data_IF_624197814047
#
_entry.id   IF_624197814047
#
_cell.length_a   1.000
_cell.length_b   1.000
_cell.length_c   1.000
_cell.angle_alpha   90.00
_cell.angle_beta   90.00
_cell.angle_gamma   90.00
#
_symmetry.space_group_name_H-M   'P 1'
#
loop_
_entity.id
_entity.type
_entity.pdbx_description
1 polymer ?
#
# COMPACT_ATOMS: atom_id res chain seq x y z
N UNK A 1 21.75 -25.93 -55.24
CA UNK A 1 20.60 -26.72 -56.11
C UNK A 1 19.17 -27.02 -55.05
N UNK A 2 17.90 -26.48 -55.40
CA UNK A 2 16.66 -26.22 -54.72
C UNK A 2 16.50 -27.15 -52.79
N UNK A 3 15.55 -26.79 -52.23
CA UNK A 3 14.73 -25.83 -52.42
C UNK A 3 13.73 -25.94 -51.02
N UNK A 4 13.38 -25.49 -50.00
CA UNK A 4 11.77 -25.41 -49.00
C UNK A 4 11.68 -24.00 -49.26
N UNK A 5 10.19 -23.86 -49.76
CA UNK A 5 9.07 -22.72 -49.41
C UNK A 5 8.46 -23.15 -48.53
N UNK A 6 7.72 -22.61 -47.15
CA UNK A 6 6.14 -22.90 -46.88
C UNK A 6 5.93 -21.59 -46.41
N UNK A 7 4.98 -20.84 -46.78
CA UNK A 7 4.44 -19.80 -46.17
C UNK A 7 2.97 -20.08 -45.53
N UNK A 8 3.04 -20.64 -44.12
CA UNK A 8 2.10 -20.34 -43.44
C UNK A 8 1.77 -18.75 -42.96
N UNK A 9 0.89 -18.62 -43.54
CA UNK A 9 -0.36 -17.68 -42.92
C UNK A 9 -0.68 -18.41 -41.22
N UNK A 10 0.33 -17.49 -40.37
CA UNK A 10 -1.10 -16.83 -38.99
C UNK A 10 -1.11 -16.13 -39.14
N UNK A 11 -1.94 -15.42 -39.23
CA UNK A 11 -2.82 -14.13 -39.10
C UNK A 11 -3.58 -14.10 -37.44
N UNK A 12 -2.70 -14.75 -36.71
CA UNK A 12 -3.16 -14.64 -35.01
C UNK A 12 -2.48 -13.65 -34.42
N UNK A 13 -3.88 -12.76 -34.15
CA UNK A 13 -3.50 -12.02 -33.87
C UNK A 13 -2.64 -11.62 -32.17
N UNK A 14 -0.98 -11.46 -32.18
CA UNK A 14 -0.76 -10.82 -31.05
C UNK A 14 -1.99 -9.93 -30.81
N UNK A 15 -2.84 -10.50 -29.77
CA UNK A 15 -3.28 -8.98 -29.21
C UNK A 15 -2.08 -9.09 -28.26
N UNK A 16 -1.96 -7.89 -28.19
CA UNK A 16 -0.73 -6.81 -27.35
C UNK A 16 -2.07 -6.81 -26.61
N UNK A 17 -2.33 -7.37 -25.07
CA UNK A 17 -2.98 -7.20 -24.58
C UNK A 17 -2.57 -6.38 -24.18
N UNK A 18 -3.09 -4.98 -24.45
CA UNK A 18 -2.78 -3.79 -23.23
C UNK A 18 -3.24 -3.66 -22.38
N UNK A 19 -2.82 -4.38 -21.67
CA UNK A 19 -2.44 -4.17 -20.08
C UNK A 19 -3.31 -2.91 -20.13
N UNK A 20 -4.70 -2.49 -19.57
CA UNK A 20 -5.44 -1.31 -19.08
C UNK A 20 -4.48 -0.90 -18.73
N UNK A 21 -4.40 -0.08 -18.49
CA UNK A 21 -2.90 0.99 -17.74
C UNK A 21 -3.75 0.83 -16.30
N UNK A 22 -3.15 0.15 -15.47
CA UNK A 22 -3.84 -0.25 -14.07
C UNK A 22 -3.64 0.70 -13.43
N UNK A 23 -4.69 1.57 -13.17
CA UNK A 23 -4.24 3.22 -12.74
C UNK A 23 -4.24 2.91 -10.95
N UNK A 24 -2.40 2.82 -11.35
CA UNK A 24 -1.50 2.89 -10.28
C UNK A 24 -1.42 4.06 -9.36
N UNK A 25 -1.48 3.97 -8.13
CA UNK A 25 -0.89 5.24 -7.77
C UNK A 25 0.52 4.87 -6.87
N UNK A 26 1.37 5.50 -6.55
CA UNK A 26 2.68 5.58 -5.64
C UNK A 26 2.16 6.47 -4.85
N UNK A 27 2.65 6.18 -3.57
CA UNK A 27 2.22 6.78 -2.06
C UNK A 27 3.88 6.76 -1.48
N UNK A 28 3.75 8.36 -0.73
CA UNK A 28 5.43 8.17 0.55
C UNK A 28 4.48 8.19 1.74
N UNK A 29 4.30 6.83 2.41
CA UNK A 29 3.50 6.38 3.64
C UNK A 29 4.04 6.65 5.22
N UNK A 30 3.91 7.85 5.89
CA UNK A 30 4.53 8.49 6.83
C UNK A 30 4.30 8.14 7.65
N UNK A 31 5.37 8.16 9.38
CA UNK A 31 4.14 8.18 10.64
C UNK A 31 3.81 9.45 10.74
N UNK A 32 2.66 9.31 11.36
CA UNK A 32 2.40 10.94 12.09
C UNK A 32 3.38 12.01 12.76
N UNK A 33 3.63 13.02 12.38
CA UNK A 33 4.87 13.57 12.89
C UNK A 33 4.71 14.18 14.59
N UNK A 34 3.11 13.95 15.06
CA UNK A 34 3.09 14.56 16.43
C UNK A 34 3.63 13.22 17.27
N UNK A 35 3.48 12.08 16.53
CA UNK A 35 3.69 10.69 17.84
C UNK A 35 5.06 10.69 17.83
N UNK A 36 5.93 10.39 16.87
CA UNK A 36 7.48 10.44 16.39
C UNK A 36 8.31 11.31 16.30
N UNK A 37 9.21 11.37 16.42
CA UNK A 37 10.92 12.20 16.22
C UNK A 37 11.36 12.04 14.89
N UNK A 38 11.70 13.37 13.85
CA UNK A 38 12.35 13.09 12.45
C UNK A 38 13.35 12.29 12.45
N UNK A 39 13.80 11.47 12.81
CA UNK A 39 14.62 10.14 12.77
C UNK A 39 13.45 8.68 12.59
N UNK A 40 12.88 8.47 13.60
CA UNK A 40 11.85 7.88 14.08
C UNK A 40 11.07 7.95 12.14
N UNK A 41 10.81 8.90 12.24
CA UNK A 41 9.83 9.23 10.94
C UNK A 41 10.75 8.65 9.31
N UNK A 42 11.59 9.34 9.26
CA UNK A 42 12.71 8.78 8.14
C UNK A 42 12.91 6.74 8.52
N UNK A 43 12.94 6.68 9.13
CA UNK A 43 13.73 5.29 9.46
C UNK A 43 11.66 4.11 8.70
N UNK A 44 10.58 4.97 9.52
CA UNK A 44 9.80 4.40 8.88
C UNK A 44 8.86 5.06 7.96
N UNK A 45 9.53 5.60 7.28
CA UNK A 45 8.88 6.24 5.97
C UNK A 45 9.03 4.95 4.67
N UNK A 46 7.70 4.09 4.45
CA UNK A 46 7.78 3.44 3.19
C UNK A 46 6.85 4.01 1.58
N UNK A 47 7.56 3.65 0.37
CA UNK A 47 7.45 4.06 -0.04
C UNK A 47 6.30 3.06 -1.04
N UNK A 48 5.65 3.12 -1.56
CA UNK A 48 4.09 2.24 -2.08
C UNK A 48 3.63 2.36 -3.45
N UNK A 49 3.95 1.36 -3.97
CA UNK A 49 2.79 1.23 -5.13
C UNK A 49 1.77 0.61 -5.36
N UNK A 50 0.54 0.90 -5.45
CA UNK A 50 -0.70 -0.16 -5.43
C UNK A 50 -1.81 0.39 -6.65
N UNK A 51 -2.46 0.07 -6.70
CA UNK A 51 -3.72 0.22 -7.67
C UNK A 51 -4.65 1.15 -7.42
N UNK A 52 -4.87 2.43 -7.93
CA UNK A 52 -5.97 3.03 -7.67
C UNK A 52 -7.31 3.00 -6.71
N UNK A 53 -7.70 1.69 -6.85
CA UNK A 53 -8.87 1.04 -6.82
C UNK A 53 -8.93 0.48 -5.23
N UNK A 54 -7.56 0.56 -4.24
CA UNK A 54 -7.30 0.33 -3.05
C UNK A 54 -7.99 1.04 -2.13
N UNK A 55 -8.39 1.07 -1.08
CA UNK A 55 -9.29 1.90 0.05
C UNK A 55 -7.82 1.86 1.06
N UNK A 56 -8.58 3.13 1.65
CA UNK A 56 -7.37 3.50 3.13
C UNK A 56 -7.50 2.47 4.24
N UNK A 57 -8.62 1.28 4.15
CA UNK A 57 -8.71 0.10 4.67
C UNK A 57 -7.62 -0.96 4.37
N UNK A 58 -7.17 -0.81 2.84
CA UNK A 58 -6.30 -1.71 2.33
C UNK A 58 -4.99 -1.31 3.23
N UNK A 59 -5.09 0.22 3.27
CA UNK A 59 -3.36 0.44 3.54
C UNK A 59 -3.37 0.56 5.05
N UNK A 60 -4.55 0.53 6.30
CA UNK A 60 -4.27 0.09 7.55
C UNK A 60 -4.16 -1.22 7.31
N UNK A 61 -4.55 -2.09 7.07
CA UNK A 61 -4.60 -3.49 6.79
C UNK A 61 -2.95 -3.70 6.24
N UNK A 62 -2.30 -3.36 5.25
CA UNK A 62 -0.83 -3.48 5.26
C UNK A 62 0.02 -3.29 5.78
N UNK A 63 -0.39 -2.09 6.64
CA UNK A 63 0.30 -1.10 7.74
C UNK A 63 0.78 -2.01 8.73
N UNK A 64 -0.82 -2.91 9.14
CA UNK A 64 -0.85 -3.69 10.51
C UNK A 64 0.14 -5.34 10.30
N UNK A 65 -0.10 -5.51 8.94
CA UNK A 65 0.76 -6.93 8.52
C UNK A 65 2.39 -6.57 8.49
N UNK A 66 2.69 -5.46 7.98
CA UNK A 66 4.41 -5.22 7.74
C UNK A 66 4.54 -5.10 8.76
N UNK A 67 3.95 -4.43 9.82
CA UNK A 67 4.77 -3.69 11.48
C UNK A 67 4.85 -5.14 11.80
N UNK A 68 4.07 -6.33 11.93
CA UNK A 68 4.25 -7.41 12.64
C UNK A 68 4.85 -8.60 11.89
N UNK A 69 5.24 -8.19 10.68
CA UNK A 69 6.48 -8.71 10.42
C UNK A 69 7.62 -8.27 10.35
N UNK A 70 7.77 -7.27 10.50
CA UNK A 70 8.82 -6.64 10.74
C UNK A 70 9.32 -7.34 12.40
N UNK A 71 8.59 -6.76 13.11
CA UNK A 71 8.66 -7.35 14.73
C UNK A 71 9.14 -8.91 14.59
N UNK A 72 8.74 -9.91 14.03
CA UNK A 72 9.29 -11.01 14.07
C UNK A 72 10.75 -11.10 13.48
N UNK A 73 10.91 -10.02 12.50
CA UNK A 73 12.71 -10.01 12.11
C UNK A 73 13.59 -9.96 13.30
N UNK A 74 12.68 -9.00 13.76
CA UNK A 74 14.04 -8.71 15.21
C UNK A 74 14.26 -9.28 15.97
N UNK A 75 12.93 -10.29 16.48
CA UNK A 75 12.93 -11.63 17.59
C UNK A 75 13.43 -12.26 16.62
N UNK A 76 13.26 -12.59 15.70
CA UNK A 76 13.97 -14.27 14.72
C UNK A 76 15.27 -14.23 14.77
N UNK A 77 15.70 -13.97 15.35
CA UNK A 77 17.28 -14.79 15.50
C UNK A 77 16.71 -16.02 16.40
N UNK A 78 15.48 -16.16 16.54
CA UNK A 78 14.82 -17.66 16.61
C UNK A 78 13.61 -17.85 16.11
N UNK A 79 13.67 -18.96 15.45
CA UNK A 79 11.78 -19.77 15.18
C UNK A 79 10.36 -18.68 14.17
N UNK A 80 10.89 -19.60 12.70
CA UNK A 80 9.32 -19.55 12.23
C UNK A 80 8.02 -19.76 13.35
N UNK A 81 6.95 -18.98 13.31
CA UNK A 81 5.93 -19.10 13.21
C UNK A 81 4.69 -17.97 13.40
N UNK A 82 4.73 -17.36 12.45
CA UNK A 82 3.13 -16.51 12.94
C UNK A 82 2.52 -15.61 11.45
N UNK A 83 2.26 -16.29 10.42
CA UNK A 83 1.74 -16.35 8.95
C UNK A 83 0.62 -16.95 9.28
N UNK A 84 0.02 -17.23 10.80
CA UNK A 84 -1.42 -17.87 10.31
C UNK A 84 -2.20 -16.88 11.46
N UNK A 85 -1.72 -15.43 11.81
CA UNK A 85 -2.69 -14.68 12.63
C UNK A 85 -3.71 -13.93 11.66
N UNK A 86 -3.97 -13.64 10.47
CA UNK A 86 -4.50 -12.95 9.60
C UNK A 86 -5.92 -13.74 9.21
N UNK A 87 -5.98 -14.84 9.05
CA UNK A 87 -7.09 -15.70 8.66
C UNK A 87 -8.13 -16.52 9.53
N UNK A 88 -8.23 -15.90 10.91
CA UNK A 88 -9.04 -16.92 11.38
C UNK A 88 -9.88 -15.42 13.01
N UNK A 89 -11.03 -14.87 12.61
CA UNK A 89 -11.71 -14.44 13.30
C UNK A 89 -12.23 -15.08 15.03
N UNK A 90 -10.94 -15.66 15.73
CA UNK A 90 -11.42 -16.35 16.93
C UNK A 90 -9.69 -16.65 17.79
N UNK A 91 -9.41 -15.74 17.60
CA UNK A 91 -8.37 -15.23 19.06
C UNK A 91 -7.95 -13.93 19.31
N UNK A 92 -8.07 -13.44 20.18
CA UNK A 92 -8.03 -12.56 20.61
C UNK A 92 -6.46 -11.49 20.85
N UNK A 93 -5.70 -11.55 19.87
CA UNK A 93 -4.90 -10.68 19.68
C UNK A 93 -5.63 -8.87 18.79
N UNK A 94 -5.35 -7.96 19.45
CA UNK A 94 -5.72 -6.58 18.85
C UNK A 94 -5.04 -6.41 18.11
N UNK A 95 -5.83 -6.75 16.86
CA UNK A 95 -5.31 -5.75 15.58
C UNK A 95 -5.29 -4.35 16.04
N UNK A 96 -3.57 -4.31 16.03
CA UNK A 96 -3.69 -3.05 15.81
C UNK A 96 -4.07 -2.07 14.48
N UNK A 97 -5.14 -0.48 15.31
CA UNK A 97 -6.23 -0.39 14.30
C UNK A 97 -5.39 0.81 13.97
N UNK A 98 -4.89 1.64 12.81
CA UNK A 98 -4.58 2.81 12.59
C UNK A 98 -5.50 3.39 11.34
N UNK A 99 -5.45 4.89 11.90
CA UNK A 99 -5.86 6.28 11.19
C UNK A 99 -5.25 6.91 10.24
N UNK A 100 -5.73 7.39 9.45
CA UNK A 100 -4.75 7.13 8.12
C UNK A 100 -5.44 8.61 8.08
N UNK A 101 -4.34 9.58 7.59
CA UNK A 101 -3.84 10.79 6.90
C UNK A 101 -3.81 11.53 6.05
N UNK A 102 -3.96 12.31 5.24
CA UNK A 102 -3.91 13.14 3.84
C UNK A 102 -3.46 14.29 4.64
N UNK A 103 -2.06 15.21 4.24
CA UNK A 103 -1.52 16.36 4.19
C UNK A 103 -1.80 17.55 2.85
N UNK A 104 -2.93 17.89 2.53
CA UNK A 104 -3.10 18.53 1.45
C UNK A 104 -2.15 20.06 1.40
N UNK A 105 -2.05 20.22 3.03
CA UNK A 105 -1.18 21.58 3.45
C UNK A 105 -0.42 21.19 4.35
N UNK A 106 0.80 21.58 3.97
CA UNK A 106 2.33 21.55 5.35
C UNK A 106 1.89 21.52 6.90
N UNK A 107 1.50 20.57 7.56
CA UNK A 107 1.34 20.73 9.19
C UNK A 107 -0.44 20.67 9.09
N UNK A 108 -1.05 20.49 8.14
CA UNK A 108 -2.77 19.79 8.37
C UNK A 108 -2.97 18.58 7.75
N UNK A 109 -3.19 17.61 8.96
CA UNK A 109 -3.65 16.51 8.74
C UNK A 109 -5.11 16.13 8.77
N UNK A 110 -5.61 15.77 7.60
CA UNK A 110 -6.78 15.58 7.37
C UNK A 110 -7.27 13.80 7.94
N UNK A 111 -7.86 13.30 8.62
CA UNK A 111 -7.85 11.55 9.04
C UNK A 111 -9.24 11.46 7.35
N UNK A 112 -8.77 10.43 7.20
CA UNK A 112 -9.74 9.87 6.03
C UNK A 112 -10.58 8.39 6.28
N UNK A 113 -11.65 8.31 5.85
CA UNK A 113 -12.39 7.26 6.15
C UNK A 113 -11.85 6.32 5.24
N UNK A 114 -11.95 5.19 6.11
CA UNK A 114 -11.43 3.54 5.06
C UNK A 114 -11.80 3.12 4.53
N UNK A 115 -12.83 3.31 4.40
CA UNK A 115 -13.62 3.36 2.59
C UNK A 115 -13.51 3.94 1.68
N UNK A 116 -12.78 4.48 1.73
CA UNK A 116 -12.22 5.99 0.66
C UNK A 116 -11.14 5.23 -0.42
N UNK A 117 -11.59 5.14 -1.71
CA UNK A 117 -10.41 4.27 -2.40
C UNK A 117 -9.09 5.89 -2.87
N UNK A 118 -7.92 5.15 -3.26
CA UNK A 118 -6.92 5.91 -3.25
C UNK A 118 -6.84 7.18 -4.61
N UNK A 119 -7.99 6.72 -5.80
CA UNK A 119 -8.05 7.33 -6.85
C UNK A 119 -8.80 8.48 -6.46
N UNK A 120 -9.97 8.39 -5.78
CA UNK A 120 -10.35 10.16 -5.28
C UNK A 120 -9.87 10.55 -4.19
N UNK A 121 -9.10 9.96 -3.04
CA UNK A 121 -8.13 10.41 -2.39
C UNK A 121 -7.08 11.34 -3.16
N UNK A 122 -6.56 10.81 -4.20
CA UNK A 122 -5.77 11.70 -5.19
C UNK A 122 -6.33 12.66 -6.15
N UNK A 123 -7.46 12.78 -6.72
CA UNK A 123 -8.31 13.41 -6.90
C UNK A 123 -8.73 14.91 -6.45
N UNK A 124 -8.95 14.56 -5.31
CA UNK A 124 -9.26 15.87 -4.10
C UNK A 124 -8.65 16.48 -3.50
N UNK A 125 -7.42 15.16 -2.93
CA UNK A 125 -6.72 16.39 -1.83
C UNK A 125 -5.57 16.79 -2.32
N UNK A 126 -4.62 15.91 -3.49
CA UNK A 126 -3.68 16.01 -3.66
C UNK A 126 -3.37 16.80 -4.77
N UNK A 127 -4.03 16.62 -6.26
CA UNK A 127 -3.64 17.22 -7.39
C UNK A 127 -2.68 18.02 -8.07
N UNK A 128 -1.76 17.28 -7.65
CA UNK A 128 -0.18 17.32 -7.89
C UNK A 128 0.88 15.94 -9.02
N UNK A 129 1.41 16.28 -9.49
CA UNK A 129 1.85 15.25 -10.00
C UNK A 129 3.24 14.64 -9.36
N UNK A 130 2.53 14.26 -8.26
CA UNK A 130 3.97 13.85 -7.38
C UNK A 130 3.18 12.26 -6.70
N UNK A 131 4.16 11.29 -5.70
CA UNK A 131 3.62 10.14 -5.29
C UNK A 131 2.60 11.10 -4.57
N UNK A 132 1.74 10.31 -3.57
CA UNK A 132 0.62 10.87 -2.55
C UNK A 132 1.64 10.68 -1.64
N UNK A 133 1.23 11.80 -0.59
CA UNK A 133 1.94 11.75 0.63
C UNK A 133 0.66 11.46 1.53
N UNK A 134 0.67 10.62 2.41
CA UNK A 134 -0.22 10.12 3.43
C UNK A 134 0.67 9.94 4.53
N UNK A 135 -0.14 9.93 5.86
CA UNK A 135 0.18 9.72 7.28
C UNK A 135 -0.40 8.54 8.13
N UNK A 136 0.23 8.24 9.19
CA UNK A 136 -0.05 7.07 9.56
C UNK A 136 -0.13 7.14 11.85
N UNK A 137 -1.42 7.19 12.05
CA UNK A 137 -0.87 7.23 13.31
C UNK A 137 -1.90 5.81 13.71
N UNK A 138 -1.36 5.33 15.50
CA UNK A 138 -2.05 4.37 16.00
C UNK A 138 -3.23 5.07 16.77
N UNK A 139 -4.66 4.30 16.20
CA UNK A 139 -6.22 4.66 16.63
C UNK A 139 -6.42 4.48 18.22
N UNK A 140 -6.37 5.46 18.62
CA UNK A 140 -6.84 5.76 20.51
C UNK A 140 -7.87 4.81 20.47
N UNK A 141 -7.85 3.73 21.33
CA UNK A 141 -9.31 3.11 21.63
C UNK A 141 -10.19 4.35 22.44
N UNK A 142 -11.87 4.26 21.76
CA UNK A 142 -12.78 5.05 21.60
C UNK A 142 -12.92 4.27 23.82
#
# INVERSE_FOLDING_TARGET
MYFWTDTLDSTGEATAETSEPLNEIELVFKPHPKDHDPETVAQQTRYIKTTANASVDHLAKYLAMRLALESQQEETGESNLALSRTNSSDQGVEVQQFTIYIASTPGQYTPLPGSMILDYVNEKYWKVNKPLEMYYALSKPS
#
